data_IF_889281198003
#
_entry.id   IF_889281198003
#
_cell.length_a   1.000
_cell.length_b   1.000
_cell.length_c   1.000
_cell.angle_alpha   90.00
_cell.angle_beta   90.00
_cell.angle_gamma   90.00
#
_symmetry.space_group_name_H-M   'P 1'
#
loop_
_entity.id
_entity.type
_entity.pdbx_description
1 polymer ?
#
# COMPACT_ATOMS: atom_id res chain seq x y z
N UNK A 1 8.59 -2.68 28.61
CA UNK A 1 8.64 -1.46 28.25
C UNK A 1 7.25 -0.66 28.19
N UNK A 2 8.51 0.68 28.59
CA UNK A 2 7.48 1.57 29.48
C UNK A 2 7.96 3.37 28.48
N UNK A 3 8.61 2.91 27.33
CA UNK A 3 8.38 4.28 26.28
C UNK A 3 7.74 4.03 25.10
N UNK A 4 7.11 5.13 24.53
CA UNK A 4 6.24 4.57 23.34
C UNK A 4 6.86 3.96 22.25
N UNK A 5 6.55 3.16 21.44
CA UNK A 5 6.89 2.67 20.58
C UNK A 5 7.53 3.14 19.19
N UNK A 6 8.25 3.94 19.07
CA UNK A 6 9.05 4.14 17.80
C UNK A 6 9.11 4.05 16.52
N UNK A 7 8.46 2.81 16.80
CA UNK A 7 8.67 2.03 16.00
C UNK A 7 7.88 1.54 14.40
N UNK A 8 7.05 2.87 13.78
CA UNK A 8 6.12 3.00 12.55
C UNK A 8 6.70 3.81 11.72
N UNK A 9 7.40 5.01 12.45
CA UNK A 9 7.58 6.02 11.71
C UNK A 9 8.76 5.65 10.64
N UNK A 10 9.81 5.44 11.07
CA UNK A 10 11.45 4.91 10.85
C UNK A 10 10.81 3.48 9.35
N UNK A 11 10.06 2.93 9.81
CA UNK A 11 9.53 2.04 8.51
C UNK A 11 8.69 2.24 7.66
N UNK A 12 7.91 3.18 7.83
CA UNK A 12 6.90 4.52 6.80
C UNK A 12 8.27 5.51 5.98
N UNK A 13 9.32 6.01 6.26
CA UNK A 13 10.20 6.74 5.61
C UNK A 13 11.32 6.26 4.93
N UNK A 14 11.56 5.04 5.60
CA UNK A 14 12.70 4.25 4.78
C UNK A 14 12.27 2.81 4.28
N UNK A 15 11.10 2.86 4.21
CA UNK A 15 10.72 1.30 3.70
C UNK A 15 9.82 1.63 1.71
N UNK A 16 10.64 2.68 1.80
CA UNK A 16 10.06 3.36 0.38
C UNK A 16 8.35 3.29 0.17
N UNK A 17 7.74 3.59 0.87
CA UNK A 17 6.27 4.13 1.30
C UNK A 17 5.61 5.73 0.44
N UNK A 18 6.88 6.12 0.83
CA UNK A 18 7.23 7.39 0.28
C UNK A 18 7.48 7.73 -0.82
N UNK A 19 7.71 7.12 -2.06
CA UNK A 19 9.22 6.95 -3.20
C UNK A 19 7.93 7.59 -4.37
N UNK A 20 6.84 6.37 -3.99
CA UNK A 20 6.01 6.76 -5.25
C UNK A 20 4.90 7.97 -4.49
N UNK A 21 4.60 8.60 -3.87
CA UNK A 21 4.03 9.61 -3.46
C UNK A 21 4.72 10.74 -3.86
N UNK A 22 6.06 10.59 -3.62
CA UNK A 22 6.75 11.96 -3.77
C UNK A 22 7.15 12.31 -5.52
N UNK A 23 7.61 11.13 -5.95
CA UNK A 23 7.32 11.12 -7.31
C UNK A 23 5.86 11.88 -7.80
N UNK A 24 4.90 11.33 -7.57
CA UNK A 24 3.41 12.23 -8.28
C UNK A 24 3.43 13.47 -7.75
N UNK A 25 3.80 14.14 -6.00
CA UNK A 25 3.79 15.38 -5.49
C UNK A 25 4.77 16.43 -6.72
N UNK A 26 6.07 15.69 -6.72
CA UNK A 26 6.44 16.39 -7.67
C UNK A 26 6.69 16.90 -9.30
N UNK A 27 5.58 15.45 -10.03
CA UNK A 27 5.08 15.86 -11.24
C UNK A 27 3.67 17.41 -11.04
N UNK A 28 3.00 17.09 -9.90
CA UNK A 28 2.14 18.04 -9.64
C UNK A 28 2.75 19.29 -9.77
N UNK A 29 4.20 19.45 -8.99
CA UNK A 29 4.85 20.50 -8.85
C UNK A 29 5.14 21.06 -10.09
N UNK A 30 5.71 20.48 -10.69
CA UNK A 30 6.08 20.47 -12.17
C UNK A 30 5.36 21.16 -13.24
N UNK A 31 4.02 20.12 -13.18
CA UNK A 31 2.65 20.72 -14.47
C UNK A 31 2.25 21.87 -13.54
N UNK A 32 1.98 22.14 -12.24
CA UNK A 32 1.73 23.90 -12.36
C UNK A 32 3.03 24.78 -12.16
N UNK A 33 4.09 24.67 -12.22
CA UNK A 33 5.28 25.73 -12.29
C UNK A 33 5.64 25.88 -14.03
N UNK A 34 5.02 24.43 -14.75
CA UNK A 34 4.98 24.82 -16.48
C UNK A 34 4.64 25.81 -16.92
N UNK A 35 4.89 26.37 -17.78
CA UNK A 35 4.41 27.76 -18.47
C UNK A 35 4.37 27.00 -19.95
N UNK A 36 4.96 26.02 -20.32
CA UNK A 36 4.27 25.37 -21.63
C UNK A 36 3.46 23.81 -21.28
N UNK A 37 2.62 23.84 -21.91
CA UNK A 37 1.30 22.89 -22.11
C UNK A 37 1.82 21.69 -23.49
N UNK A 38 2.83 22.06 -24.38
CA UNK A 38 3.46 20.68 -24.97
C UNK A 38 4.66 19.67 -23.59
N UNK A 39 4.21 18.71 -23.58
CA UNK A 39 4.78 17.61 -23.15
C UNK A 39 5.02 17.42 -21.65
N UNK A 40 3.59 18.04 -21.08
CA UNK A 40 2.58 17.52 -20.10
C UNK A 40 3.32 15.70 -19.42
N UNK A 41 2.97 15.05 -20.06
CA UNK A 41 3.07 13.33 -20.47
C UNK A 41 4.56 13.33 -19.99
N UNK A 42 5.50 14.03 -20.18
CA UNK A 42 7.37 13.94 -20.09
C UNK A 42 7.11 13.68 -18.55
N UNK A 43 6.38 14.85 -17.92
CA UNK A 43 6.28 15.04 -16.33
C UNK A 43 5.67 13.98 -15.11
N UNK A 44 5.40 13.22 -15.98
CA UNK A 44 4.33 12.03 -15.07
C UNK A 44 5.25 11.03 -15.03
N UNK A 45 5.36 10.06 -13.81
CA UNK A 45 6.68 9.43 -13.82
C UNK A 45 6.17 8.17 -14.59
N UNK A 46 7.47 7.50 -14.87
CA UNK A 46 7.23 6.30 -15.88
C UNK A 46 6.47 5.25 -14.56
N UNK A 47 5.34 4.22 -15.64
CA UNK A 47 4.50 3.32 -15.00
C UNK A 47 5.25 2.09 -14.78
N UNK A 48 6.55 1.82 -14.96
CA UNK A 48 7.45 1.01 -14.97
C UNK A 48 8.18 1.30 -13.06
N UNK A 49 8.55 2.49 -13.14
CA UNK A 49 8.97 3.28 -12.43
C UNK A 49 8.04 3.23 -10.86
N UNK A 50 6.94 3.27 -11.06
CA UNK A 50 6.05 3.16 -10.15
C UNK A 50 5.53 1.70 -9.76
N UNK A 51 5.95 0.90 -10.37
CA UNK A 51 5.54 -0.89 -10.18
C UNK A 51 6.45 -1.56 -9.70
N UNK A 52 7.97 -0.79 -9.96
CA UNK A 52 9.24 -1.26 -9.35
C UNK A 52 9.11 -0.79 -7.85
N UNK A 53 8.52 0.67 -7.30
CA UNK A 53 8.34 1.33 -6.01
C UNK A 53 7.46 0.13 -5.61
N UNK A 54 6.60 -0.21 -5.86
CA UNK A 54 5.26 -1.68 -5.43
C UNK A 54 5.69 -2.86 -5.32
N UNK A 55 6.72 -2.98 -6.09
CA UNK A 55 7.49 -4.26 -6.12
C UNK A 55 8.77 -4.57 -4.82
N UNK A 56 9.15 -3.45 -4.17
CA UNK A 56 9.76 -3.00 -3.39
C UNK A 56 9.31 -2.43 -2.14
N UNK A 57 7.80 -2.16 -1.89
CA UNK A 57 7.23 -1.88 -0.88
C UNK A 57 6.49 -2.68 -0.14
N UNK A 58 6.06 -4.01 -0.76
CA UNK A 58 5.59 -4.91 -0.42
C UNK A 58 6.16 -6.45 -1.05
N UNK A 59 7.26 -6.43 -0.20
CA UNK A 59 8.25 -7.95 -0.78
C UNK A 59 7.62 -8.83 -0.77
N UNK A 60 7.62 -10.27 -1.39
CA UNK A 60 7.18 -11.53 -1.25
C UNK A 60 6.81 -11.76 0.36
N UNK A 61 6.03 -12.81 0.85
CA UNK A 61 5.95 -12.72 2.48
C UNK A 61 6.71 -14.00 2.96
N UNK A 62 7.69 -13.43 3.42
CA UNK A 62 8.92 -14.86 4.12
C UNK A 62 8.31 -15.41 5.10
N UNK A 63 8.41 -16.41 5.76
CA UNK A 63 7.74 -16.98 6.60
C UNK A 63 8.83 -17.13 7.80
N UNK A 64 8.96 -16.15 9.44
CA UNK A 64 9.72 -16.50 10.04
C UNK A 64 9.38 -17.14 11.44
N UNK A 65 10.59 -17.71 12.06
CA UNK A 65 10.15 -18.41 12.89
C UNK A 65 10.13 -17.97 14.66
N UNK A 66 9.37 -16.80 14.59
CA UNK A 66 8.94 -16.41 15.40
C UNK A 66 7.63 -15.78 15.27
N UNK A 67 6.82 -16.45 16.38
CA UNK A 67 5.14 -16.01 15.71
C UNK A 67 4.94 -14.31 15.82
N UNK A 68 5.39 -13.39 16.14
CA UNK A 68 5.21 -12.27 16.18
C UNK A 68 5.00 -11.32 14.83
N UNK A 69 5.82 -12.06 13.13
CA UNK A 69 6.01 -11.60 12.60
C UNK A 69 5.07 -11.18 12.01
N UNK A 70 4.09 -11.75 11.97
CA UNK A 70 1.98 -11.51 11.62
C UNK A 70 2.26 -10.23 11.49
N UNK A 71 2.34 -10.04 12.77
CA UNK A 71 2.26 -8.40 13.08
C UNK A 71 3.18 -7.74 12.34
N UNK A 72 4.37 -7.63 11.94
CA UNK A 72 5.10 -7.00 11.01
C UNK A 72 4.38 -7.00 9.61
N UNK A 73 3.98 -8.13 9.03
CA UNK A 73 3.41 -8.32 7.59
C UNK A 73 2.03 -7.63 7.56
N UNK A 74 1.49 -7.69 8.98
CA UNK A 74 -0.27 -6.69 8.78
C UNK A 74 0.49 -5.08 8.75
N UNK A 75 0.90 -4.68 9.91
CA UNK A 75 1.82 -3.31 9.36
C UNK A 75 2.44 -2.86 8.27
N UNK A 76 3.23 -3.78 7.62
CA UNK A 76 3.34 -3.29 6.00
C UNK A 76 2.26 -3.50 5.05
N UNK A 77 1.10 -4.24 4.88
CA UNK A 77 0.01 -4.29 4.49
C UNK A 77 -0.39 -3.08 4.50
N UNK A 78 -0.66 -2.74 5.95
CA UNK A 78 -1.44 -1.52 6.09
C UNK A 78 -1.01 -0.27 5.71
N UNK A 79 0.54 -0.01 5.69
CA UNK A 79 1.66 1.16 5.77
C UNK A 79 1.42 0.63 3.79
N UNK A 80 1.20 -0.17 3.20
CA UNK A 80 1.25 -0.23 1.60
C UNK A 80 -0.26 0.19 1.22
N UNK A 81 -1.67 -0.46 1.75
CA UNK A 81 -2.95 0.73 1.68
C UNK A 81 -2.58 1.94 1.49
N UNK A 82 -2.11 2.36 2.67
CA UNK A 82 -2.17 3.86 3.16
C UNK A 82 -1.62 4.40 1.79
N UNK A 83 -0.57 4.10 1.23
CA UNK A 83 0.44 4.77 0.31
C UNK A 83 0.07 4.54 -1.49
N UNK A 84 -0.99 3.20 -1.73
CA UNK A 84 -1.79 2.92 -2.93
C UNK A 84 -3.28 4.23 -2.40
N UNK A 85 -3.69 4.19 -1.63
CA UNK A 85 -4.35 5.25 -1.16
C UNK A 85 -4.31 6.69 -1.79
N UNK A 86 -3.19 7.22 -1.38
CA UNK A 86 -2.35 8.82 -1.19
C UNK A 86 -1.87 8.42 -2.90
N UNK A 87 -1.39 8.15 -3.56
CA UNK A 87 -1.01 7.75 -4.77
C UNK A 87 -1.96 7.71 -5.60
N UNK A 88 -3.42 7.12 -5.44
CA UNK A 88 -4.66 7.16 -6.20
C UNK A 88 -5.09 8.83 -6.18
N UNK A 89 -5.24 9.27 -5.07
CA UNK A 89 -5.33 10.56 -4.76
C UNK A 89 -4.39 11.48 -5.62
N UNK A 90 -3.39 11.37 -5.66
CA UNK A 90 -2.62 12.07 -6.55
C UNK A 90 -3.30 12.25 -8.24
N UNK A 91 -3.02 10.74 -8.74
CA UNK A 91 -3.35 10.65 -9.95
C UNK A 91 -4.71 11.17 -10.29
N UNK A 92 -5.67 11.23 -9.77
CA UNK A 92 -6.34 12.06 -9.82
C UNK A 92 -6.23 13.55 -9.89
N UNK A 93 -5.85 14.23 -9.43
CA UNK A 93 -5.48 15.57 -8.75
C UNK A 93 -4.35 15.61 -10.37
N UNK A 94 -3.42 14.72 -10.59
CA UNK A 94 -2.58 15.18 -12.27
C UNK A 94 -3.53 15.33 -13.15
N UNK A 95 -4.59 14.46 -13.30
CA UNK A 95 -5.87 14.15 -14.27
C UNK A 95 -6.68 15.89 -14.47
N UNK A 96 -7.13 15.76 -12.96
CA UNK A 96 -7.66 17.37 -13.26
C UNK A 96 -6.54 18.40 -13.62
N UNK A 97 -5.42 18.74 -12.94
CA UNK A 97 -4.57 19.50 -13.47
C UNK A 97 -4.12 19.42 -14.84
N UNK A 98 -3.90 18.49 -15.31
CA UNK A 98 -3.47 18.30 -17.28
C UNK A 98 -4.95 18.64 -17.58
N UNK A 99 -6.01 18.28 -17.37
CA UNK A 99 -7.43 18.69 -17.54
C UNK A 99 -7.52 20.30 -17.63
N UNK A 100 -7.30 20.66 -16.42
CA UNK A 100 -7.39 22.24 -16.85
C UNK A 100 -6.42 23.31 -17.58
N UNK A 101 -5.65 23.04 -17.84
CA UNK A 101 -4.38 22.86 -18.44
C UNK A 101 -4.47 23.24 -20.27
N UNK A 102 -5.28 21.90 -20.97
CA UNK A 102 -5.37 21.55 -21.93
C UNK A 102 -7.01 22.60 -22.06
N UNK A 103 -7.24 22.87 -21.63
CA UNK A 103 -8.63 23.44 -21.87
C UNK A 103 -8.38 24.91 -21.68
N UNK A 104 -7.56 25.54 -20.86
CA UNK A 104 -7.28 26.47 -21.06
C UNK A 104 -6.49 27.72 -22.12
N UNK A 105 -5.87 26.31 -22.79
CA UNK A 105 -5.28 26.55 -24.29
C UNK A 105 -6.68 26.81 -25.54
N UNK A 106 -7.65 25.82 -25.45
CA UNK A 106 -8.83 25.59 -26.50
C UNK A 106 -9.42 27.01 -26.73
N UNK A 107 -9.26 27.95 -25.48
CA UNK A 107 -9.80 29.17 -25.68
C UNK A 107 -9.15 30.13 -26.40
N UNK A 108 -8.07 29.85 -27.23
CA UNK A 108 -7.21 30.94 -28.54
C UNK A 108 -7.33 29.92 -29.63
N UNK A 109 -9.04 30.43 -30.39
CA UNK A 109 -8.57 29.80 -32.15
C UNK A 109 -7.19 30.24 -32.78
N UNK A 110 -7.12 28.32 -33.18
CA UNK A 110 -6.29 28.09 -34.33
C UNK A 110 -6.04 26.85 -34.27
N UNK A 111 -6.64 26.29 -35.90
CA UNK A 111 -6.16 25.22 -36.46
C UNK A 111 -4.90 24.61 -36.46
N UNK A 112 -4.75 23.29 -35.48
CA UNK A 112 -3.49 22.63 -35.20
C UNK A 112 -3.59 21.18 -34.63
N UNK A 113 -3.60 20.36 -35.13
CA UNK A 113 -3.81 18.93 -35.50
C UNK A 113 -2.97 18.21 -34.68
N UNK A 114 -1.97 19.28 -33.28
CA UNK A 114 -1.03 18.47 -31.98
C UNK A 114 -1.26 18.74 -31.06
N UNK A 115 -2.36 19.65 -30.82
CA UNK A 115 -2.86 19.68 -29.77
C UNK A 115 -3.57 18.25 -28.76
N UNK A 116 -4.26 17.89 -29.77
CA UNK A 116 -4.77 16.66 -29.25
C UNK A 116 -4.30 15.49 -29.03
N UNK A 117 -2.72 15.45 -29.71
CA UNK A 117 -1.99 14.16 -29.42
C UNK A 117 -1.46 14.08 -28.13
N UNK A 118 -1.11 15.11 -27.64
CA UNK A 118 -0.22 15.55 -26.05
C UNK A 118 -1.50 15.19 -25.13
N UNK A 119 -2.77 15.44 -25.60
CA UNK A 119 -3.80 15.39 -24.03
C UNK A 119 -4.02 13.90 -24.10
N UNK A 120 -4.43 13.29 -25.50
CA UNK A 120 -4.61 11.57 -25.37
C UNK A 120 -3.60 10.84 -25.03
N UNK A 121 -1.82 11.46 -25.21
CA UNK A 121 -1.16 10.70 -24.70
C UNK A 121 -0.79 11.10 -22.50
N UNK A 122 -1.16 12.04 -22.11
CA UNK A 122 -1.08 12.68 -20.53
C UNK A 122 -2.21 11.73 -20.02
N UNK A 123 -3.51 11.37 -21.03
CA UNK A 123 -4.29 10.30 -20.10
C UNK A 123 -3.86 9.03 -20.31
N UNK A 124 -3.36 8.82 -21.49
CA UNK A 124 -3.20 7.48 -21.60
C UNK A 124 -1.94 7.13 -19.98
N UNK A 125 -1.02 8.01 -20.21
CA UNK A 125 0.24 7.88 -19.33
C UNK A 125 -0.77 7.82 -17.61
N UNK A 126 -1.63 8.43 -17.78
CA UNK A 126 -2.28 8.37 -16.00
C UNK A 126 -3.44 6.75 -16.54
N UNK A 127 -3.89 6.59 -17.11
CA UNK A 127 -4.34 5.02 -17.21
C UNK A 127 -3.37 4.06 -16.45
N UNK A 128 -1.76 4.55 -17.58
CA UNK A 128 -1.18 3.45 -17.19
C UNK A 128 -0.90 3.53 -15.74
N UNK A 129 -0.90 4.77 -14.96
CA UNK A 129 -0.48 4.69 -13.73
C UNK A 129 -1.44 4.31 -12.79
N UNK A 130 -2.51 4.25 -13.23
CA UNK A 130 -3.88 3.99 -12.60
C UNK A 130 -3.73 2.21 -12.43
N UNK A 131 -3.58 1.59 -13.65
CA UNK A 131 -3.57 0.21 -13.99
C UNK A 131 -2.21 -0.32 -12.85
N UNK A 132 -1.04 0.39 -12.57
CA UNK A 132 -0.50 -0.21 -12.11
C UNK A 132 -0.53 -0.02 -10.58
N UNK A 133 -1.61 0.72 -10.32
CA UNK A 133 -2.10 0.97 -8.56
C UNK A 133 -2.96 -0.60 -8.18
N UNK A 134 -3.86 -1.06 -9.68
CA UNK A 134 -4.96 -1.79 -9.36
C UNK A 134 -4.26 -2.82 -9.20
N UNK A 135 -2.76 -3.32 -10.12
CA UNK A 135 -1.88 -4.14 -10.06
C UNK A 135 -1.47 -3.91 -7.99
N UNK A 136 -1.10 -3.51 -7.77
CA UNK A 136 -0.58 -3.09 -6.65
C UNK A 136 -1.75 -3.87 -5.44
N UNK A 137 -2.51 -3.10 -5.50
CA UNK A 137 -3.96 -3.47 -4.76
C UNK A 137 -4.17 -5.29 -5.06
N UNK A 138 -4.22 -5.46 -6.13
CA UNK A 138 -4.65 -6.93 -6.54
C UNK A 138 -3.53 -8.16 -5.74
N UNK A 139 -1.99 -7.30 -5.70
CA UNK A 139 -0.97 -8.05 -4.63
C UNK A 139 -1.19 -7.71 -3.58
N UNK A 140 -1.58 -6.62 -3.04
CA UNK A 140 -1.88 -6.42 -1.68
C UNK A 140 -2.64 -7.55 -1.00
N UNK A 141 -4.23 -7.48 -1.68
CA UNK A 141 -4.95 -8.75 -1.24
C UNK A 141 -4.50 -10.08 -1.36
N UNK A 142 -3.32 -10.42 -2.21
CA UNK A 142 -3.11 -11.74 -2.28
C UNK A 142 -1.87 -12.08 -0.83
N UNK A 143 -1.52 -11.18 -0.90
CA UNK A 143 -0.37 -10.89 1.07
C UNK A 143 -1.61 -11.74 1.88
N UNK A 144 -3.19 -10.50 1.89
CA UNK A 144 -3.74 -10.36 3.12
C UNK A 144 -4.48 -12.01 2.89
N UNK A 145 -4.66 -12.63 1.74
CA UNK A 145 -4.86 -14.31 1.58
C UNK A 145 -3.36 -15.22 2.40
N UNK A 146 -2.32 -14.80 1.60
CA UNK A 146 -1.06 -15.36 2.21
C UNK A 146 -1.29 -15.42 4.18
N UNK A 147 -1.10 -14.09 4.80
CA UNK A 147 -1.15 -14.03 5.96
C UNK A 147 -2.48 -14.79 7.04
N UNK A 148 -3.78 -14.85 6.29
CA UNK A 148 -4.75 -15.78 6.80
C UNK A 148 -4.64 -17.05 6.47
N UNK A 149 -3.60 -17.31 5.33
CA UNK A 149 -3.59 -18.95 5.18
C UNK A 149 -2.30 -19.36 6.42
N UNK A 150 -1.78 -18.40 6.45
CA UNK A 150 -0.97 -18.92 7.71
C UNK A 150 -1.28 -18.47 9.13
N UNK A 151 -2.27 -18.20 9.47
CA UNK A 151 -2.86 -18.20 10.58
C UNK A 151 -3.94 -18.94 10.73
N UNK A 152 -3.72 -19.75 9.78
CA UNK A 152 -5.32 -21.02 9.80
C UNK A 152 -4.24 -22.15 10.24
N UNK A 153 -3.07 -22.32 9.85
CA UNK A 153 -2.17 -23.37 9.74
C UNK A 153 -2.40 -23.73 11.13
N UNK A 154 -2.22 -25.33 11.79
CA UNK A 154 -2.59 -25.43 12.99
C UNK A 154 -0.95 -25.90 13.71
N UNK A 155 0.22 -25.61 12.54
CA UNK A 155 1.38 -25.58 13.67
C UNK A 155 2.07 -24.10 13.80
N UNK A 156 1.04 -23.22 13.38
CA UNK A 156 1.35 -21.50 13.61
C UNK A 156 0.55 -21.94 15.54
N UNK A 157 1.62 -21.45 16.35
CA UNK A 157 1.66 -20.78 17.73
C UNK A 157 1.77 -19.72 17.95
N UNK A 158 1.35 -18.77 18.01
CA UNK A 158 1.80 -17.37 19.20
C UNK A 158 2.27 -17.79 20.52
N UNK A 159 1.64 -18.73 21.46
CA UNK A 159 2.31 -19.16 22.47
C UNK A 159 2.97 -19.97 22.83
N UNK A 160 4.70 -19.95 22.86
CA UNK A 160 5.60 -21.24 23.45
C UNK A 160 5.17 -22.27 23.88
N UNK A 161 5.45 -23.46 23.88
CA UNK A 161 4.91 -24.58 23.90
C UNK A 161 5.37 -24.50 25.86
N UNK A 162 4.81 -24.78 26.66
CA UNK A 162 4.32 -24.94 27.90
C UNK A 162 5.02 -26.68 28.18
N UNK A 163 6.26 -26.14 29.10
CA UNK A 163 6.78 -27.34 29.27
C UNK A 163 5.74 -28.02 30.40
N UNK A 164 6.51 -29.46 30.50
CA UNK A 164 5.30 -30.66 31.01
C UNK A 164 6.53 -30.83 32.54
N UNK A 165 6.68 -29.77 33.16
CA UNK A 165 7.60 -30.04 34.62
C UNK A 165 6.80 -28.98 35.59
N UNK A 166 5.75 -28.79 35.62
CA UNK A 166 4.48 -27.57 35.99
C UNK A 166 3.89 -28.66 36.39
N UNK A 167 2.83 -28.42 38.29
CA UNK A 167 2.13 -29.03 38.99
C UNK A 167 0.94 -28.94 37.89
N UNK A 168 -0.18 -29.75 37.91
CA UNK A 168 -1.22 -29.75 37.26
C UNK A 168 -2.49 -28.80 37.51
N UNK A 169 -2.58 -27.78 38.60
CA UNK A 169 -2.91 -26.66 38.58
C UNK A 169 -2.67 -25.42 37.81
N UNK A 170 -1.12 -25.58 37.94
CA UNK A 170 -0.22 -24.22 36.91
C UNK A 170 -0.52 -24.59 35.34
N UNK A 171 -0.03 -26.18 34.83
CA UNK A 171 -0.81 -26.45 33.64
C UNK A 171 -1.80 -26.20 33.24
N UNK A 172 -3.00 -26.58 34.21
CA UNK A 172 -4.34 -26.16 33.63
C UNK A 172 -4.26 -24.28 33.04
N UNK A 173 -3.95 -23.68 34.27
CA UNK A 173 -3.43 -22.31 34.20
C UNK A 173 -3.32 -22.02 32.75
N UNK A 174 -1.94 -22.64 32.67
CA UNK A 174 -1.08 -22.03 31.41
C UNK A 174 -1.60 -22.12 30.16
N UNK A 175 -2.49 -23.26 30.29
CA UNK A 175 -3.32 -23.93 28.89
C UNK A 175 -4.29 -23.05 28.68
N UNK A 176 -5.00 -22.47 29.92
CA UNK A 176 -6.13 -21.95 29.63
C UNK A 176 -5.82 -20.08 29.04
N UNK A 177 -5.02 -19.90 29.84
CA UNK A 177 -4.47 -18.19 29.66
C UNK A 177 -3.78 -18.41 27.77
N UNK A 178 -3.19 -18.94 27.43
CA UNK A 178 -2.45 -19.53 26.39
C UNK A 178 -3.52 -20.11 25.08
N UNK A 179 -5.07 -20.43 25.51
CA UNK A 179 -5.93 -20.72 24.63
C UNK A 179 -6.62 -19.45 24.39
N UNK A 180 -6.87 -18.11 25.57
CA UNK A 180 -7.47 -16.99 25.64
C UNK A 180 -6.07 -15.93 24.52
N UNK A 181 -4.97 -16.07 24.88
CA UNK A 181 -3.83 -15.10 24.05
C UNK A 181 -4.20 -15.53 22.71
N UNK A 182 -4.52 -16.85 22.81
CA UNK A 182 -4.41 -17.34 20.80
C UNK A 182 -5.59 -16.44 20.74
N UNK A 183 -6.30 -16.80 20.92
CA UNK A 183 -7.92 -16.65 20.49
C UNK A 183 -8.13 -14.88 20.32
N UNK A 184 -7.63 -14.00 21.57
CA UNK A 184 -7.58 -12.91 20.74
C UNK A 184 -7.03 -12.01 19.98
N UNK A 185 -5.93 -12.56 19.73
CA UNK A 185 -4.68 -12.19 18.77
C UNK A 185 -5.07 -13.14 18.01
N UNK A 186 -5.62 -14.11 17.35
CA UNK A 186 -5.73 -14.27 16.07
C UNK A 186 -6.62 -13.30 16.00
N UNK A 187 -8.16 -13.84 16.21
CA UNK A 187 -9.36 -13.02 15.97
C UNK A 187 -8.71 -11.13 15.75
N UNK A 188 -7.92 -10.42 16.42
CA UNK A 188 -7.27 -9.18 16.02
C UNK A 188 -6.61 -9.08 15.13
N UNK A 189 -5.62 -9.80 14.58
CA UNK A 189 -5.12 -9.95 13.60
C UNK A 189 -6.27 -10.30 11.91
N UNK A 190 -6.78 -11.22 12.00
CA UNK A 190 -8.00 -11.50 11.32
C UNK A 190 -9.08 -10.34 10.93
N UNK A 191 -9.57 -9.69 11.80
CA UNK A 191 -10.49 -8.23 11.99
C UNK A 191 -9.52 -7.44 10.94
N UNK A 192 -7.81 -7.22 11.22
CA UNK A 192 -7.14 -6.39 10.73
C UNK A 192 -6.76 -6.44 9.59
N UNK A 193 -7.10 -7.76 8.92
CA UNK A 193 -6.81 -8.50 7.43
C UNK A 193 -8.13 -7.80 6.84
N UNK A 194 -8.83 -8.46 7.44
CA UNK A 194 -10.34 -8.02 6.79
C UNK A 194 -10.58 -6.13 6.91
N UNK A 195 -10.39 -5.47 7.53
CA UNK A 195 -10.18 -4.17 7.52
C UNK A 195 -9.42 -3.56 6.41
N UNK A 196 -8.18 -4.31 6.22
CA UNK A 196 -6.92 -3.75 5.26
C UNK A 196 -8.44 -3.77 3.80
N UNK A 197 -8.46 -5.52 3.72
CA UNK A 197 -8.97 -5.53 2.29
C UNK A 197 -10.40 -4.76 2.46
N UNK A 198 -11.05 -4.28 3.45
CA UNK A 198 -12.26 -3.23 2.87
C UNK A 198 -12.07 -2.27 2.68
N UNK A 199 -11.09 -1.27 3.17
CA UNK A 199 -10.46 -0.31 2.39
C UNK A 199 -9.80 -0.23 0.97
N UNK A 200 -9.21 -1.24 0.81
CA UNK A 200 -8.66 -1.70 -0.71
C UNK A 200 -9.88 -1.56 -1.72
N UNK A 201 -10.91 -2.66 -1.60
CA UNK A 201 -12.09 -2.76 -2.24
C UNK A 201 -12.48 -1.18 -1.99
N UNK A 202 -12.73 -0.58 -1.49
CA UNK A 202 -13.56 1.16 -1.30
C UNK A 202 -12.81 1.92 -1.85
N UNK A 203 -10.98 2.07 -1.78
CA UNK A 203 -10.56 3.15 -1.75
C UNK A 203 -10.20 3.54 -3.32
N UNK A 204 -9.70 1.98 -3.72
CA UNK A 204 -8.48 1.94 -4.55
C UNK A 204 -9.15 1.12 -6.25
N UNK A 205 -9.78 0.22 -5.44
CA UNK A 205 -10.22 -1.07 -6.55
C UNK A 205 -11.68 0.03 -7.24
#
# INVERSE_FOLDING_TARGET
MQSPSPVCLAHWVHGGFLDPILHLLQSAADIVSSKNTSGLAAMLPAAEQLEKDWNAMLPPLERKMYPFFIQEEIILSSRALQSLAACQLLIKVLERLGGCRHNATEGASKKGKSSNTSKNEFATHCEALQATLRNGAARLNLRLNEIEEVLKENAFSLVPKIGTDWNEELSELFASQSMVVSDRVYKSYFNSCADIRYFLEHSIV
#
